data_IF_661603363996
#
_entry.id   IF_661603363996
#
_cell.length_a   1.000
_cell.length_b   1.000
_cell.length_c   1.000
_cell.angle_alpha   90.00
_cell.angle_beta   90.00
_cell.angle_gamma   90.00
#
_symmetry.space_group_name_H-M   'P 1'
#
loop_
_entity.id
_entity.type
_entity.pdbx_description
1 polymer ?
#
# COMPACT_ATOMS: atom_id res chain seq x y z
N UNK A 1 -14.37 -1.12 -2.99
CA UNK A 1 -12.62 -1.90 -2.93
C UNK A 1 -11.97 -1.90 -2.51
N UNK A 2 -11.94 0.10 -1.67
CA UNK A 2 -10.94 0.35 -1.86
C UNK A 2 -10.80 0.23 0.41
N UNK A 3 -11.96 0.20 0.94
CA UNK A 3 -11.89 -0.48 2.32
C UNK A 3 -11.92 -1.94 2.22
N UNK A 4 -11.57 -3.09 1.62
CA UNK A 4 -10.69 -4.21 1.30
C UNK A 4 -9.46 -4.37 1.35
N UNK A 5 -8.84 -3.60 0.69
CA UNK A 5 -7.53 -2.75 0.32
C UNK A 5 -6.83 -2.55 1.60
N UNK A 6 -7.86 -1.33 2.17
CA UNK A 6 -6.99 -0.23 3.29
C UNK A 6 -7.28 -1.19 4.78
N UNK A 7 -8.11 -2.19 4.72
CA UNK A 7 -7.98 -3.21 5.96
C UNK A 7 -6.85 -4.19 5.56
N UNK A 8 -6.94 -4.79 4.17
CA UNK A 8 -5.52 -5.56 4.17
C UNK A 8 -4.21 -4.98 4.57
N UNK A 9 -4.06 -3.46 4.25
CA UNK A 9 -2.75 -2.92 4.58
C UNK A 9 -2.67 -2.31 6.06
N UNK A 10 -3.98 -2.28 7.01
CA UNK A 10 -3.75 -2.01 7.82
C UNK A 10 -3.34 -3.58 8.95
N UNK A 11 -3.82 -4.81 8.28
CA UNK A 11 -3.18 -5.71 9.23
C UNK A 11 -4.90 -6.68 9.40
N UNK A 12 -6.06 -5.52 9.13
CA UNK A 12 -7.56 -5.85 10.16
C UNK A 12 -8.15 -7.00 8.98
N UNK A 13 -7.26 -8.36 9.05
CA UNK A 13 -8.16 -9.08 8.60
C UNK A 13 -9.48 -9.73 8.23
N UNK A 14 -10.24 -9.22 10.02
CA UNK A 14 -11.93 -9.36 10.11
C UNK A 14 -12.60 -8.51 9.41
N UNK A 15 -12.36 -7.46 8.76
CA UNK A 15 -12.59 -6.44 7.67
C UNK A 15 -12.65 -6.76 6.56
N UNK A 16 -11.43 -7.58 6.08
CA UNK A 16 -11.60 -7.49 4.53
C UNK A 16 -12.75 -8.35 3.83
N UNK A 17 -12.94 -9.66 4.50
CA UNK A 17 -14.94 -10.25 4.26
C UNK A 17 -15.82 -9.70 4.02
N UNK A 18 -16.27 -8.74 4.98
CA UNK A 18 -17.74 -7.86 4.98
C UNK A 18 -17.14 -7.00 3.97
N UNK A 19 -16.20 -5.94 3.78
CA UNK A 19 -16.09 -5.24 2.39
C UNK A 19 -15.98 -5.90 1.46
N UNK A 20 -15.43 -7.24 0.88
CA UNK A 20 -15.58 -8.03 -0.34
C UNK A 20 -17.34 -8.50 -0.23
N UNK A 21 -17.85 -9.15 0.79
CA UNK A 21 -19.03 -9.77 0.66
C UNK A 21 -20.42 -8.16 0.05
N UNK A 22 -20.09 -6.92 1.01
CA UNK A 22 -20.47 -6.02 0.47
C UNK A 22 -20.52 -5.28 -0.92
N UNK A 23 -19.46 -5.69 -1.57
CA UNK A 23 -19.58 -5.89 -3.22
C UNK A 23 -19.84 -6.69 -4.17
N UNK A 24 -19.70 -8.12 -3.61
CA UNK A 24 -20.34 -9.25 -4.03
C UNK A 24 -22.24 -8.99 -4.65
N UNK A 25 -22.97 -8.44 -3.46
CA UNK A 25 -24.09 -8.48 -3.44
C UNK A 25 -24.84 -6.80 -3.85
N UNK A 26 -23.62 -6.41 -4.24
CA UNK A 26 -23.95 -5.03 -4.98
C UNK A 26 -24.62 -4.99 -6.56
N UNK A 27 -26.25 -4.72 -6.52
CA UNK A 27 -26.66 -4.95 -7.79
C UNK A 27 -25.99 -3.54 -8.66
N UNK A 28 -26.22 -4.38 -9.73
CA UNK A 28 -25.96 -3.04 -11.27
C UNK A 28 -26.97 -1.63 -10.91
N UNK A 29 -26.91 -0.43 -11.18
CA UNK A 29 -27.54 0.72 -11.53
C UNK A 29 -28.26 0.17 -12.64
N UNK A 30 -29.88 0.52 -12.64
CA UNK A 30 -30.59 0.94 -13.61
C UNK A 30 -30.47 1.36 -14.94
N UNK A 31 -29.03 2.50 -14.84
CA UNK A 31 -28.06 2.99 -15.90
C UNK A 31 -26.93 2.20 -16.17
N UNK A 32 -26.76 1.51 -15.70
CA UNK A 32 -25.47 0.21 -16.33
C UNK A 32 -25.87 -0.03 -17.42
N UNK A 33 -24.81 0.10 -18.70
CA UNK A 33 -25.52 -0.11 -19.78
C UNK A 33 -24.64 -1.84 -20.02
N UNK A 34 -26.04 -2.80 -20.83
CA UNK A 34 -25.83 -3.90 -20.91
C UNK A 34 -25.20 -4.74 -21.08
N UNK A 35 -24.07 -4.23 -22.60
CA UNK A 35 -22.61 -4.74 -22.39
C UNK A 35 -22.26 -4.70 -21.25
N UNK A 36 -21.79 -3.90 -20.17
CA UNK A 36 -21.21 -4.41 -19.16
C UNK A 36 -21.77 -5.34 -18.04
N UNK A 37 -22.69 -5.90 -18.02
CA UNK A 37 -23.38 -6.07 -17.12
C UNK A 37 -22.02 -7.79 -16.84
N UNK A 38 -21.22 -8.72 -18.00
CA UNK A 38 -20.75 -9.75 -18.15
C UNK A 38 -19.40 -9.33 -17.19
N UNK A 39 -19.18 -8.28 -17.34
CA UNK A 39 -18.03 -7.74 -16.27
C UNK A 39 -18.28 -7.56 -15.16
N UNK A 40 -18.69 -7.04 -14.73
CA UNK A 40 -19.74 -6.18 -13.27
C UNK A 40 -19.50 -7.91 -12.76
N UNK A 41 -20.84 -8.87 -13.37
CA UNK A 41 -20.48 -10.60 -12.25
C UNK A 41 -19.51 -10.87 -12.37
N UNK A 42 -18.36 -10.62 -13.29
CA UNK A 42 -17.04 -11.04 -12.86
C UNK A 42 -16.33 -10.41 -12.09
N UNK A 43 -16.71 -9.16 -11.91
CA UNK A 43 -16.39 -8.73 -10.37
C UNK A 43 -17.05 -9.40 -9.27
N UNK A 44 -17.98 -8.98 -9.24
CA UNK A 44 -19.05 -9.40 -7.96
C UNK A 44 -18.64 -11.03 -8.05
N UNK A 45 -18.73 -11.99 -8.33
CA UNK A 45 -17.94 -13.58 -8.41
C UNK A 45 -16.62 -13.34 -8.19
N UNK A 46 -15.42 -12.47 -8.31
CA UNK A 46 -14.03 -12.67 -7.94
C UNK A 46 -14.73 -12.07 -6.54
N UNK A 47 -15.32 -11.27 -6.39
CA UNK A 47 -15.28 -10.50 -4.62
C UNK A 47 -16.29 -11.59 -3.70
N UNK A 48 -16.73 -12.17 -4.15
CA UNK A 48 -17.90 -13.09 -3.68
C UNK A 48 -16.28 -14.54 -3.04
N UNK A 49 -15.85 -15.02 -3.95
CA UNK A 49 -15.09 -15.89 -3.53
C UNK A 49 -13.74 -15.48 -3.26
N UNK A 50 -13.29 -14.46 -2.45
CA UNK A 50 -11.89 -13.54 -1.74
C UNK A 50 -13.41 -13.25 -0.19
N UNK A 51 -14.65 -13.44 -0.32
CA UNK A 51 -15.03 -13.07 0.81
C UNK A 51 -14.97 -13.99 2.28
N UNK A 52 -13.92 -14.94 2.29
CA UNK A 52 -13.98 -15.20 3.85
C UNK A 52 -12.33 -15.68 3.82
N UNK A 53 -11.37 -15.08 2.93
CA UNK A 53 -9.76 -15.02 3.67
C UNK A 53 -9.77 -15.81 5.07
N UNK A 54 -8.91 -16.87 5.20
CA UNK A 54 -8.00 -17.37 6.73
C UNK A 54 -7.09 -16.65 6.97
N UNK A 55 -5.94 -15.94 5.98
CA UNK A 55 -4.81 -15.65 6.39
C UNK A 55 -4.88 -13.96 5.44
N UNK A 56 -3.72 -13.06 5.88
CA UNK A 56 -3.70 -11.41 5.33
C UNK A 56 -3.51 -11.97 3.75
N UNK A 57 -2.20 -12.97 3.54
CA UNK A 57 -1.69 -13.23 2.38
C UNK A 57 -2.82 -13.69 1.77
N UNK A 58 -3.66 -14.42 2.01
CA UNK A 58 -5.24 -15.32 1.17
C UNK A 58 -6.36 -13.82 0.54
N UNK A 59 -6.12 -12.78 1.58
CA UNK A 59 -6.87 -11.30 1.60
C UNK A 59 -6.34 -11.04 0.80
N UNK A 60 -4.99 -10.41 0.60
CA UNK A 60 -4.31 -9.65 -0.20
C UNK A 60 -4.62 -10.08 -1.53
N UNK A 61 -3.95 -11.56 -1.66
CA UNK A 61 -4.56 -12.36 -3.04
C UNK A 61 -5.66 -12.04 -3.68
N UNK A 62 -6.57 -12.30 -2.59
CA UNK A 62 -8.36 -11.60 -3.13
C UNK A 62 -8.74 -10.60 -3.58
N UNK A 63 -8.21 -9.62 -2.50
CA UNK A 63 -7.93 -7.97 -3.17
C UNK A 63 -7.53 -7.90 -4.42
N UNK A 64 -6.38 -8.29 -4.88
CA UNK A 64 -5.48 -8.21 -5.87
C UNK A 64 -6.08 -8.66 -7.10
N UNK A 65 -6.65 -10.14 -6.32
CA UNK A 65 -7.43 -10.30 -8.03
C UNK A 65 -8.78 -9.23 -8.06
N UNK A 66 -9.56 -9.48 -7.07
CA UNK A 66 -10.45 -8.28 -7.36
C UNK A 66 -10.04 -7.13 -8.22
N UNK A 67 -8.69 -6.04 -7.86
CA UNK A 67 -8.54 -5.25 -8.76
C UNK A 67 -8.16 -5.76 -10.50
N UNK A 68 -7.75 -7.07 -10.36
CA UNK A 68 -7.56 -7.29 -11.44
C UNK A 68 -8.68 -7.41 -12.68
N UNK A 69 -9.69 -7.92 -11.70
CA UNK A 69 -11.31 -7.93 -12.69
C UNK A 69 -11.52 -6.73 -12.68
N UNK A 70 -11.35 -5.48 -11.63
CA UNK A 70 -12.22 -3.97 -12.38
C UNK A 70 -11.22 -3.57 -13.37
N UNK A 71 -9.66 -4.00 -13.30
CA UNK A 71 -9.11 -3.08 -14.65
C UNK A 71 -9.22 -3.85 -16.18
N UNK A 72 -9.98 -5.13 -15.61
CA UNK A 72 -10.27 -6.01 -16.86
C UNK A 72 -11.29 -5.17 -18.06
N UNK A 73 -12.56 -5.14 -16.68
CA UNK A 73 -13.85 -4.56 -16.90
C UNK A 73 -13.21 -2.65 -17.57
N UNK A 74 -12.66 -2.01 -16.78
CA UNK A 74 -12.14 -0.54 -17.40
C UNK A 74 -11.31 -0.66 -18.70
N UNK A 75 -10.70 -1.67 -18.76
CA UNK A 75 -10.12 -1.86 -19.98
C UNK A 75 -11.28 -2.43 -21.37
N UNK A 76 -12.04 -3.45 -21.02
CA UNK A 76 -12.94 -3.72 -21.82
C UNK A 76 -14.13 -2.47 -22.17
N UNK A 77 -15.07 -2.04 -21.53
CA UNK A 77 -15.91 -0.78 -21.66
C UNK A 77 -15.01 0.57 -21.47
N UNK A 78 -13.36 0.54 -21.88
CA UNK A 78 -13.19 1.63 -21.83
C UNK A 78 -13.79 2.77 -21.22
N UNK A 79 -14.40 2.38 -19.80
CA UNK A 79 -14.27 3.27 -18.59
C UNK A 79 -13.50 3.53 -17.61
N UNK A 80 -13.42 4.66 -16.89
CA UNK A 80 -11.71 5.35 -16.41
C UNK A 80 -10.69 5.73 -17.39
N UNK A 81 -10.51 5.77 -18.24
CA UNK A 81 -9.20 6.73 -19.25
C UNK A 81 -9.92 8.36 -19.29
N UNK A 82 -10.20 8.90 -18.36
CA UNK A 82 -10.12 9.98 -17.80
C UNK A 82 -9.65 10.85 -16.73
N UNK A 83 -9.99 9.91 -16.05
CA UNK A 83 -9.69 9.95 -14.48
C UNK A 83 -8.44 10.03 -13.85
N UNK A 84 -7.56 8.93 -14.08
CA UNK A 84 -6.20 8.83 -13.48
C UNK A 84 -5.61 9.06 -13.56
N UNK A 85 -5.52 10.17 -14.74
CA UNK A 85 -4.24 11.09 -14.85
C UNK A 85 -4.02 12.15 -13.33
N UNK A 86 -5.38 12.45 -13.43
CA UNK A 86 -4.86 13.38 -11.77
C UNK A 86 -4.92 12.71 -10.19
N UNK A 87 -4.86 11.48 -10.31
CA UNK A 87 -4.17 10.40 -9.36
C UNK A 87 -2.85 10.74 -8.85
N UNK A 88 -2.68 10.50 -10.22
CA UNK A 88 -0.85 10.02 -9.92
C UNK A 88 0.23 11.35 -9.94
N UNK A 89 -0.20 12.62 -9.19
CA UNK A 89 0.81 13.18 -8.85
C UNK A 89 1.86 12.86 -8.37
N UNK A 90 2.89 13.32 -8.90
CA UNK A 90 4.11 12.50 -8.54
C UNK A 90 4.60 13.19 -7.11
N UNK A 91 5.15 12.29 -6.42
CA UNK A 91 5.51 12.11 -5.12
C UNK A 91 6.39 13.37 -4.69
N UNK A 92 6.37 13.99 -4.20
CA UNK A 92 7.18 15.23 -4.00
C UNK A 92 7.25 14.99 -2.69
N UNK A 93 9.11 14.61 -2.78
CA UNK A 93 9.35 14.62 -0.96
C UNK A 93 9.80 15.45 -0.27
N UNK A 94 9.30 16.65 -0.72
CA UNK A 94 10.11 17.68 -0.46
C UNK A 94 9.97 18.36 0.64
N UNK A 95 9.48 17.92 2.07
CA UNK A 95 9.34 18.51 3.20
C UNK A 95 9.17 17.59 4.22
N UNK A 96 9.44 15.90 4.15
CA UNK A 96 9.53 15.01 5.36
C UNK A 96 10.53 14.06 5.34
N UNK A 97 11.33 14.21 6.69
CA UNK A 97 12.30 12.92 6.85
C UNK A 97 11.74 12.09 7.58
N UNK A 98 12.70 11.01 7.50
CA UNK A 98 12.64 10.16 8.89
C UNK A 98 11.38 8.84 8.34
N UNK A 99 11.00 8.31 9.23
CA UNK A 99 9.82 7.39 9.28
C UNK A 99 8.58 7.94 8.62
N UNK A 100 8.07 8.85 9.16
CA UNK A 100 7.11 10.37 7.96
C UNK A 100 7.31 9.69 6.70
N UNK A 101 8.44 10.51 6.00
CA UNK A 101 8.44 9.97 4.39
C UNK A 101 8.74 8.81 3.93
N UNK A 102 9.48 7.81 4.69
CA UNK A 102 8.84 6.01 4.45
C UNK A 102 7.78 5.95 4.00
N UNK A 103 6.81 6.16 5.15
CA UNK A 103 5.03 5.70 5.22
C UNK A 103 4.48 6.50 4.00
N UNK A 104 4.81 7.49 4.14
CA UNK A 104 4.04 8.58 2.70
C UNK A 104 4.58 8.39 1.47
N UNK A 105 5.65 7.50 1.28
CA UNK A 105 5.92 6.93 0.49
C UNK A 105 5.61 5.79 -0.15
N UNK A 106 5.52 4.51 0.99
CA UNK A 106 4.87 3.49 1.10
C UNK A 106 3.08 3.84 0.36
N UNK A 107 2.74 4.37 1.12
CA UNK A 107 1.45 4.56 0.72
C UNK A 107 1.00 5.16 -0.68
N UNK A 108 2.11 5.91 -1.37
CA UNK A 108 1.65 6.36 -2.51
C UNK A 108 1.79 5.30 -3.64
N UNK A 109 2.81 4.71 -3.13
CA UNK A 109 3.99 3.27 -3.81
C UNK A 109 2.08 2.59 -4.22
N UNK A 110 1.51 1.71 -3.01
CA UNK A 110 0.25 1.04 -2.91
C UNK A 110 -0.88 1.67 -3.38
N UNK A 111 -0.95 3.14 -3.31
CA UNK A 111 -2.17 3.74 -4.17
C UNK A 111 -1.45 3.74 -5.61
N UNK A 112 -0.57 4.01 -6.08
CA UNK A 112 -0.04 3.99 -7.49
C UNK A 112 -0.21 2.52 -7.97
N UNK A 113 0.95 1.74 -7.57
CA UNK A 113 0.24 0.50 -8.03
C UNK A 113 -1.36 -0.58 -8.06
N UNK A 114 -2.19 -0.08 -7.25
CA UNK A 114 -3.41 -0.03 -7.46
C UNK A 114 -4.04 0.25 -8.18
N UNK A 115 -3.93 1.60 -8.60
CA UNK A 115 -4.66 2.51 -10.17
C UNK A 115 -3.97 1.84 -11.49
N UNK A 116 -2.71 1.30 -11.35
CA UNK A 116 -2.39 0.53 -12.54
C UNK A 116 -2.60 -0.52 -12.88
N UNK A 117 -3.45 -1.46 -11.59
CA UNK A 117 -4.26 -2.49 -11.77
C UNK A 117 -5.44 -2.27 -12.16
N UNK A 118 -6.45 -1.61 -11.63
CA UNK A 118 -7.61 -1.22 -11.41
C UNK A 118 -8.21 -0.52 -12.61
N UNK A 119 -7.36 0.12 -12.79
CA UNK A 119 -7.38 1.31 -13.76
C UNK A 119 -5.99 1.27 -14.95
N UNK A 120 -5.90 0.46 -15.76
CA UNK A 120 -4.60 0.03 -16.25
C UNK A 120 -3.54 1.08 -17.07
N UNK A 121 -3.26 1.93 -15.99
CA UNK A 121 -2.28 3.14 -16.49
C UNK A 121 -0.85 2.60 -16.28
N UNK A 122 -0.43 2.57 -17.11
CA UNK A 122 1.30 2.18 -17.31
C UNK A 122 2.19 3.44 -16.19
N UNK A 123 1.21 4.82 -16.31
CA UNK A 123 2.01 5.40 -16.02
C UNK A 123 2.13 5.46 -14.56
N UNK A 124 1.08 5.44 -14.00
CA UNK A 124 0.34 5.01 -12.49
C UNK A 124 1.54 3.61 -11.77
N UNK A 125 0.85 2.68 -12.46
CA UNK A 125 2.10 1.48 -12.42
C UNK A 125 3.77 1.95 -12.19
N UNK A 126 4.45 2.54 -13.02
CA UNK A 126 5.59 3.03 -13.05
C UNK A 126 5.71 3.79 -12.17
N UNK A 127 5.34 4.49 -11.64
CA UNK A 127 5.62 5.48 -10.52
C UNK A 127 5.41 4.87 -9.09
N UNK A 128 4.25 3.83 -9.04
CA UNK A 128 4.95 3.43 -7.84
C UNK A 128 5.95 2.29 -7.75
N UNK A 129 6.13 2.07 -8.84
CA UNK A 129 7.57 0.75 -8.97
C UNK A 129 8.19 2.03 -8.30
N UNK A 130 8.74 2.98 -9.33
CA UNK A 130 9.74 3.65 -8.93
C UNK A 130 9.68 4.35 -7.50
N UNK A 131 9.00 4.59 -6.78
CA UNK A 131 8.20 5.19 -5.47
C UNK A 131 8.90 3.76 -4.09
N UNK A 132 9.03 2.67 -4.71
CA UNK A 132 9.19 1.72 -3.83
C UNK A 132 10.86 1.53 -4.03
N UNK A 133 11.54 1.37 -5.48
CA UNK A 133 12.61 1.19 -5.87
C UNK A 133 13.78 2.22 -4.95
N UNK A 134 12.88 3.53 -4.67
CA UNK A 134 13.85 4.69 -4.08
C UNK A 134 13.35 4.69 -2.69
N UNK A 135 12.98 3.88 -2.02
CA UNK A 135 12.81 3.16 -0.53
C UNK A 135 14.28 3.66 -0.16
N UNK A 136 14.76 4.58 1.10
CA UNK A 136 15.67 4.69 1.59
C UNK A 136 16.24 3.46 2.54
N UNK A 137 16.97 2.81 2.35
CA UNK A 137 17.26 1.88 3.49
C UNK A 137 18.57 2.08 4.17
N UNK A 138 18.27 2.75 5.85
CA UNK A 138 19.64 2.75 6.30
C UNK A 138 20.84 2.09 5.74
N UNK A 139 21.88 2.06 6.11
CA UNK A 139 23.10 1.57 6.06
C UNK A 139 23.64 0.76 4.51
N UNK A 140 22.88 0.91 3.27
CA UNK A 140 23.18 0.77 2.39
C UNK A 140 23.52 1.26 1.44
N UNK A 141 24.51 0.75 0.73
CA UNK A 141 26.22 0.97 0.02
C UNK A 141 25.88 1.24 -0.98
N UNK A 142 26.27 1.70 -2.10
CA UNK A 142 26.74 1.56 -3.54
C UNK A 142 27.68 0.26 -3.82
N UNK A 143 28.20 -0.09 -4.93
CA UNK A 143 28.68 -1.24 -5.15
C UNK A 143 30.49 -0.72 -5.01
N UNK A 144 30.38 0.65 -4.54
CA UNK A 144 31.86 1.27 -4.43
C UNK A 144 31.85 1.72 -2.77
N UNK A 145 30.82 1.27 -1.66
CA UNK A 145 30.78 1.77 -0.43
C UNK A 145 30.63 3.26 -0.20
N UNK A 146 29.57 3.29 -1.67
CA UNK A 146 29.50 4.84 -1.08
C UNK A 146 28.02 4.83 0.04
N UNK A 147 27.63 5.31 0.61
CA UNK A 147 26.17 5.39 1.46
C UNK A 147 25.27 5.60 0.53
N UNK A 148 24.13 5.13 -0.14
CA UNK A 148 23.00 5.10 -1.17
C UNK A 148 22.22 6.21 -0.92
N UNK A 149 22.46 6.71 1.26
CA UNK A 149 21.97 7.96 0.99
C UNK A 149 22.89 8.55 2.07
N UNK A 150 23.32 9.64 1.97
CA UNK A 150 23.94 10.48 2.99
C UNK A 150 23.20 10.90 4.38
N UNK A 151 23.44 10.09 5.24
CA UNK A 151 22.74 10.11 6.66
C UNK A 151 22.87 11.54 6.95
N UNK A 152 22.04 12.52 6.54
CA UNK A 152 22.12 13.91 6.65
C UNK A 152 21.05 14.06 8.44
N UNK A 153 21.82 13.57 8.91
CA UNK A 153 21.74 13.90 10.14
C UNK A 153 21.89 15.77 10.14
N UNK A 154 20.42 15.59 10.75
CA UNK A 154 20.35 17.45 11.30
C UNK A 154 21.52 17.59 12.19
N UNK A 155 22.72 18.50 11.70
CA UNK A 155 23.39 18.84 12.42
C UNK A 155 22.87 19.59 13.71
N UNK A 156 22.36 19.16 14.39
CA UNK A 156 21.33 20.32 15.10
C UNK A 156 20.96 19.29 16.56
N UNK A 157 21.45 19.10 17.11
CA UNK A 157 21.98 19.04 18.76
C UNK A 157 20.90 20.16 19.58
N UNK A 158 19.81 20.72 18.62
CA UNK A 158 18.68 21.19 19.36
C UNK A 158 18.21 20.79 20.53
N UNK A 159 18.94 21.24 21.48
CA UNK A 159 18.15 20.79 23.07
C UNK A 159 16.75 21.32 23.15
N UNK A 160 15.94 19.94 23.02
CA UNK A 160 14.61 19.94 23.33
C UNK A 160 14.71 19.53 24.91
N UNK A 161 15.40 20.40 25.52
CA UNK A 161 15.51 20.49 27.02
C UNK A 161 13.99 21.12 27.28
N UNK A 162 12.72 20.14 27.51
CA UNK A 162 12.13 21.29 28.37
C UNK A 162 10.95 22.66 28.04
N UNK A 163 9.88 21.72 27.60
CA UNK A 163 9.12 22.49 28.12
C UNK A 163 7.92 20.81 28.63
N UNK A 164 8.54 20.57 30.06
CA UNK A 164 7.28 19.76 31.02
C UNK A 164 6.69 20.73 31.48
N UNK A 165 5.14 20.46 31.05
CA UNK A 165 3.97 21.24 31.27
C UNK A 165 3.87 20.57 33.06
N UNK A 166 4.13 21.33 33.77
CA UNK A 166 3.84 20.55 35.47
C UNK A 166 2.27 20.15 35.99
N UNK A 167 1.21 20.32 34.89
CA UNK A 167 -0.20 20.35 35.18
C UNK A 167 -0.36 18.50 34.39
N UNK A 168 0.59 17.68 34.04
CA UNK A 168 0.23 16.46 33.78
C UNK A 168 0.91 15.65 34.69
N UNK A 169 -0.06 14.54 35.26
CA UNK A 169 0.25 13.34 36.25
C UNK A 169 1.29 13.00 35.97
N UNK A 170 2.63 12.44 36.57
CA UNK A 170 3.38 12.12 36.18
C UNK A 170 3.17 10.05 35.58
N UNK A 171 2.24 9.63 35.95
CA UNK A 171 1.79 8.39 35.79
C UNK A 171 1.45 8.45 34.25
N UNK A 172 0.98 8.92 33.62
CA UNK A 172 0.52 8.13 32.12
C UNK A 172 1.35 7.93 30.81
N UNK A 173 2.95 7.90 31.32
CA UNK A 173 3.68 7.38 30.28
C UNK A 173 4.55 5.72 30.45
N UNK A 174 3.70 4.75 31.16
CA UNK A 174 4.47 3.55 31.22
C UNK A 174 3.45 2.46 30.49
N UNK A 175 3.14 3.18 29.64
CA UNK A 175 2.69 2.51 27.53
C UNK A 175 4.02 1.87 27.36
N UNK A 176 4.32 0.79 27.65
CA UNK A 176 6.12 0.34 27.00
C UNK A 176 5.85 0.17 25.55
N UNK A 177 5.57 1.50 24.21
CA UNK A 177 5.94 1.28 23.19
C UNK A 177 6.02 0.00 23.13
N UNK A 178 5.42 -0.71 22.13
CA UNK A 178 6.53 -1.99 21.61
C UNK A 178 7.74 -1.08 20.80
N UNK A 179 9.03 -1.40 21.45
CA UNK A 179 10.38 -0.63 20.33
C UNK A 179 10.15 -1.96 19.37
N UNK A 180 9.71 -2.07 17.73
CA UNK A 180 9.87 -2.72 17.01
C UNK A 180 11.39 -2.61 16.55
N UNK A 181 12.16 -3.93 16.23
CA UNK A 181 13.90 -3.58 16.62
C UNK A 181 14.18 -3.45 15.38
N UNK A 182 14.84 -2.25 15.37
CA UNK A 182 15.04 -1.16 14.31
C UNK A 182 15.56 -2.10 13.22
N UNK A 183 16.69 -2.95 13.59
CA UNK A 183 17.19 -4.21 12.64
C UNK A 183 15.62 -5.15 11.47
N UNK A 184 14.41 -5.23 12.04
CA UNK A 184 13.57 -5.95 11.56
C UNK A 184 12.97 -4.76 10.22
N UNK A 185 12.85 -3.64 10.93
CA UNK A 185 12.67 -2.49 10.08
C UNK A 185 13.49 -1.92 8.83
N UNK A 186 14.78 -2.39 9.05
CA UNK A 186 15.47 -2.23 8.01
C UNK A 186 15.39 -3.44 7.08
N UNK A 187 14.92 -4.53 7.91
CA UNK A 187 14.79 -5.67 6.75
C UNK A 187 13.63 -5.33 5.83
N UNK A 188 12.65 -5.20 6.47
CA UNK A 188 11.28 -5.09 6.19
C UNK A 188 11.25 -3.85 4.99
N UNK A 189 12.14 -2.77 4.68
CA UNK A 189 12.38 -1.51 3.95
C UNK A 189 13.24 -2.45 2.78
N UNK A 190 14.42 -3.01 2.85
CA UNK A 190 15.19 -3.55 1.64
C UNK A 190 13.82 -4.76 0.91
N UNK A 191 12.97 -5.55 1.54
CA UNK A 191 11.86 -6.22 1.09
C UNK A 191 10.93 -5.45 0.36
N UNK A 192 10.60 -4.34 0.70
CA UNK A 192 9.51 -3.77 -0.22
C UNK A 192 10.43 -3.08 -1.41
N UNK A 193 12.35 -2.27 -1.55
CA UNK A 193 12.97 -2.16 -2.13
C UNK A 193 12.86 -3.32 -3.56
N UNK A 194 12.82 -4.43 -2.96
CA UNK A 194 12.88 -5.64 -3.44
C UNK A 194 12.00 -5.70 -4.73
N UNK A 195 10.46 -5.52 -3.69
CA UNK A 195 9.35 -5.79 -4.47
C UNK A 195 9.08 -4.68 -5.37
N UNK A 196 9.64 -3.18 -5.59
CA UNK A 196 9.50 -2.00 -6.57
C UNK A 196 10.51 -2.92 -7.97
N UNK A 197 11.86 -3.31 -7.70
CA UNK A 197 12.46 -3.99 -8.55
C UNK A 197 11.62 -5.19 -9.42
N UNK A 198 10.57 -5.67 -8.67
CA UNK A 198 9.86 -7.03 -9.61
C UNK A 198 8.73 -6.25 -10.14
N UNK A 199 7.93 -5.05 -9.35
CA UNK A 199 6.70 -4.29 -9.96
C UNK A 199 7.26 -3.39 -11.39
N UNK A 200 8.67 -2.86 -11.47
CA UNK A 200 9.60 -2.20 -12.42
C UNK A 200 9.43 -3.79 -13.66
N UNK A 201 9.63 -4.80 -12.84
CA UNK A 201 9.97 -5.82 -14.33
C UNK A 201 8.56 -6.70 -14.59
N UNK A 202 7.66 -6.55 -13.90
CA UNK A 202 6.08 -7.28 -14.10
C UNK A 202 5.59 -6.16 -15.77
N UNK A 203 5.57 -7.10 -16.46
CA UNK A 203 5.06 -6.96 -17.90
C UNK A 203 3.50 -7.46 -17.89
N UNK A 204 2.84 -8.73 -17.26
CA UNK A 204 1.86 -9.06 -17.35
C UNK A 204 0.84 -8.55 -16.26
N UNK A 205 -0.15 -8.76 -16.39
CA UNK A 205 -1.27 -8.29 -15.70
C UNK A 205 -1.24 -9.46 -13.88
N UNK A 206 -0.76 -10.83 -14.18
CA UNK A 206 -1.11 -11.49 -13.39
C UNK A 206 0.62 -11.36 -12.70
N UNK A 207 1.46 -10.63 -13.46
CA UNK A 207 2.78 -10.42 -12.76
C UNK A 207 2.26 -9.54 -11.97
N UNK A 208 2.02 -8.27 -12.51
CA UNK A 208 1.37 -7.27 -11.63
C UNK A 208 0.48 -7.17 -10.29
N UNK A 209 -0.48 -8.31 -10.39
CA UNK A 209 -1.20 -8.58 -9.58
C UNK A 209 -0.41 -9.15 -8.19
N UNK A 210 0.30 -10.25 -8.15
CA UNK A 210 1.01 -11.30 -7.62
C UNK A 210 2.18 -9.96 -6.32
N UNK A 211 2.55 -8.91 -7.14
CA UNK A 211 3.45 -8.03 -6.84
C UNK A 211 2.78 -7.10 -5.48
N UNK A 212 1.65 -6.83 -6.16
CA UNK A 212 0.57 -6.06 -5.65
C UNK A 212 0.04 -6.92 -4.22
N UNK A 213 -0.16 -8.23 -4.83
CA UNK A 213 -0.69 -8.98 -3.21
C UNK A 213 0.53 -8.76 -2.53
N UNK A 214 1.32 -9.17 -2.56
CA UNK A 214 2.76 -8.98 -2.02
C UNK A 214 3.06 -7.93 -0.88
N UNK A 215 3.10 -7.04 -1.75
CA UNK A 215 2.75 -5.86 -1.43
C UNK A 215 2.18 -5.13 -0.25
N UNK A 216 0.62 -5.52 -0.13
CA UNK A 216 0.05 -5.62 0.89
C UNK A 216 -0.09 -5.85 2.01
N UNK A 217 0.45 -7.23 1.77
CA UNK A 217 0.55 -8.18 2.38
C UNK A 217 1.74 -7.77 4.14
N UNK A 218 2.53 -7.57 2.87
CA UNK A 218 4.08 -7.23 4.13
C UNK A 218 3.62 -5.29 4.32
N UNK A 219 2.70 -4.60 4.13
CA UNK A 219 2.36 -3.42 4.92
C UNK A 219 1.39 -4.13 5.96
N UNK A 220 0.43 -4.95 5.75
CA UNK A 220 -0.42 -5.29 6.83
C UNK A 220 0.35 -6.18 8.11
N UNK A 221 1.31 -7.28 7.33
CA UNK A 221 2.03 -7.93 8.80
C UNK A 221 3.05 -6.91 9.44
N UNK A 222 3.74 -5.67 8.82
CA UNK A 222 4.13 -4.29 9.44
C UNK A 222 3.56 -3.98 10.19
N UNK A 223 1.92 -3.38 10.09
CA UNK A 223 1.42 -2.94 10.98
C UNK A 223 0.97 -3.53 12.24
N UNK A 224 0.15 -4.38 11.75
CA UNK A 224 0.34 -5.70 12.77
C UNK A 224 1.26 -6.07 14.08
N UNK A 225 2.40 -5.95 13.23
CA UNK A 225 3.55 -6.10 14.33
C UNK A 225 4.06 -4.95 15.65
N UNK A 226 3.70 -3.85 14.90
CA UNK A 226 3.98 -2.42 15.46
C UNK A 226 2.66 -1.90 15.86
N UNK A 227 1.47 -2.52 16.21
CA UNK A 227 0.34 -2.33 16.89
C UNK A 227 -0.04 -0.69 16.37
N UNK A 228 0.21 -0.38 14.51
CA UNK A 228 -0.31 0.73 14.40
C UNK A 228 -1.87 0.93 13.99
N UNK A 229 -3.00 0.70 15.05
CA UNK A 229 -4.12 1.28 14.77
C UNK A 229 -4.10 2.85 13.47
N UNK A 230 -4.50 2.35 12.37
CA UNK A 230 -4.59 3.12 11.35
C UNK A 230 -6.04 3.52 11.46
N UNK A 231 -6.53 4.45 12.36
CA UNK A 231 -7.79 4.57 12.07
C UNK A 231 -8.29 6.01 11.77
#
# INVERSE_FOLDING_TARGET
>A
VTAARDAVIAGRLEQVGPALRALSVTPPTTDTPVDWLPWLQEVQSTAGNGAVPQTLEAAAASVAALANACGDCHRATRSGQGGAAQGAERYTAEDRSGLAEKMARHQFSAEALWLGLTIPEHQAWSAGAEALLNIRVPGLVDVHGKPLVADRRPSGTGDLQGVRDPRLPAEAHAATEPQADVADLDAALRELRALGGRADQARTTGEKQRVFAELITRCGDCHAAVGLDLT
#
